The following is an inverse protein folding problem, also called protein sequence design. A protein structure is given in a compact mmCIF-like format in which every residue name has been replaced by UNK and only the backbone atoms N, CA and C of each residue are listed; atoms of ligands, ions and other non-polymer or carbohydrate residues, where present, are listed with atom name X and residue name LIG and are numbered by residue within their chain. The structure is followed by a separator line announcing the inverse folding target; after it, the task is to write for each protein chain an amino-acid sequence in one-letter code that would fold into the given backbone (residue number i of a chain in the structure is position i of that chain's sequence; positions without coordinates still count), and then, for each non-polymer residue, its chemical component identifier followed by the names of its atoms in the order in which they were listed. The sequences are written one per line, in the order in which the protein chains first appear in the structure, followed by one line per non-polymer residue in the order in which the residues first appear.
data_IF_681713009649
#
_entry.id   IF_681713009649
#
_cell.length_a   1.000
_cell.length_b   1.000
_cell.length_c   1.000
_cell.angle_alpha   90.00
_cell.angle_beta   90.00
_cell.angle_gamma   90.00
#
_symmetry.space_group_name_H-M   'P 1'
#
loop_
_entity.id
_entity.type
_entity.pdbx_description
1 polymer ?
#
# COMPACT_ATOMS: atom_id res chain seq x y z
N UNK A 1 -10.19 10.64 -25.36
CA UNK A 1 -11.06 9.60 -25.90
C UNK A 1 -12.03 9.22 -25.22
N UNK A 2 -13.00 9.97 -24.97
CA UNK A 2 -14.22 9.14 -23.95
C UNK A 2 -14.65 8.28 -25.27
N UNK A 3 -14.70 6.76 -25.17
CA UNK A 3 -15.59 5.62 -25.42
C UNK A 3 -16.44 6.08 -24.80
N UNK A 4 -17.07 6.57 -25.52
CA UNK A 4 -19.07 6.62 -25.18
C UNK A 4 -19.72 4.68 -24.09
N UNK A 5 -20.01 4.67 -23.05
CA UNK A 5 -20.56 3.70 -22.85
C UNK A 5 -21.18 2.45 -24.08
N UNK A 6 -22.18 3.15 -24.77
CA UNK A 6 -23.19 3.36 -25.80
C UNK A 6 -22.42 2.95 -27.09
N UNK A 7 -21.35 3.67 -27.59
CA UNK A 7 -20.59 2.90 -28.31
C UNK A 7 -20.29 1.49 -28.25
N UNK A 8 -20.01 1.23 -26.78
CA UNK A 8 -19.37 -0.21 -26.46
C UNK A 8 -20.69 -1.59 -26.87
N UNK A 9 -21.72 -0.98 -26.38
CA UNK A 9 -22.82 -2.12 -26.15
C UNK A 9 -23.55 -2.01 -27.66
N UNK A 10 -23.47 -0.91 -28.71
CA UNK A 10 -23.87 -1.02 -30.02
C UNK A 10 -22.93 -1.73 -30.89
N UNK A 11 -21.51 -2.53 -30.86
CA UNK A 11 -20.77 -3.21 -30.77
C UNK A 11 -20.95 -4.56 -31.11
N UNK A 12 -21.33 -4.75 -29.59
CA UNK A 12 -21.92 -6.16 -28.94
C UNK A 12 -22.79 -6.38 -29.84
N UNK A 13 -23.99 -5.74 -30.01
CA UNK A 13 -25.05 -6.21 -30.71
C UNK A 13 -25.04 -6.87 -31.80
N UNK A 14 -23.74 -7.07 -32.42
CA UNK A 14 -24.53 -6.97 -34.10
C UNK A 14 -23.88 -8.64 -33.78
N UNK A 15 -23.81 -9.77 -32.25
CA UNK A 15 -23.93 -11.21 -32.12
C UNK A 15 -22.11 -11.57 -32.11
N UNK A 16 -21.54 -11.32 -32.38
CA UNK A 16 -19.77 -11.55 -32.82
C UNK A 16 -19.43 -11.78 -31.48
N UNK A 17 -20.19 -11.38 -29.77
CA UNK A 17 -19.29 -11.14 -28.69
C UNK A 17 -20.36 -11.85 -27.88
N UNK A 18 -19.95 -12.71 -27.46
CA UNK A 18 -20.85 -13.80 -26.36
C UNK A 18 -21.05 -12.43 -25.42
N UNK A 19 -22.20 -12.90 -24.45
CA UNK A 19 -22.51 -12.32 -23.25
C UNK A 19 -22.01 -12.45 -21.99
N UNK A 20 -21.18 -13.40 -21.98
CA UNK A 20 -20.44 -13.43 -21.20
C UNK A 20 -18.95 -12.86 -20.83
N UNK A 21 -18.71 -12.51 -22.09
CA UNK A 21 -16.77 -11.34 -22.53
C UNK A 21 -18.24 -9.66 -22.07
N UNK A 22 -19.13 -10.11 -22.68
CA UNK A 22 -19.78 -8.62 -22.05
C UNK A 22 -20.00 -8.26 -20.55
N UNK A 23 -20.80 -8.96 -19.89
CA UNK A 23 -20.75 -8.93 -18.67
C UNK A 23 -19.23 -8.96 -17.85
N UNK A 24 -18.14 -9.68 -18.37
CA UNK A 24 -16.98 -9.44 -17.39
C UNK A 24 -16.02 -7.81 -18.16
N UNK A 25 -16.56 -7.74 -18.94
CA UNK A 25 -15.53 -6.10 -19.72
C UNK A 25 -16.97 -5.23 -18.70
N UNK A 26 -17.59 -5.63 -18.67
CA UNK A 26 -18.33 -4.02 -17.49
C UNK A 26 -18.47 -4.09 -16.52
N UNK A 27 -17.95 -5.55 -15.78
CA UNK A 27 -17.04 -5.83 -14.15
C UNK A 27 -16.10 -5.68 -14.43
N UNK A 28 -15.05 -5.51 -15.24
CA UNK A 28 -13.63 -4.65 -15.17
C UNK A 28 -13.81 -3.33 -15.20
N UNK A 29 -14.71 -2.91 -15.92
CA UNK A 29 -14.60 -1.50 -16.40
C UNK A 29 -15.08 -0.58 -14.80
N UNK A 30 -16.06 -1.78 -13.96
CA UNK A 30 -16.43 -0.97 -12.77
C UNK A 30 -15.49 -1.02 -11.34
N UNK A 31 -15.04 -2.40 -11.82
CA UNK A 31 -13.86 -2.23 -10.32
C UNK A 31 -12.45 -1.18 -10.93
N UNK A 32 -12.39 -1.01 -12.12
CA UNK A 32 -10.87 0.02 -12.48
C UNK A 32 -11.25 1.60 -11.94
N UNK A 33 -13.13 1.43 -12.57
CA UNK A 33 -13.62 2.98 -11.03
C UNK A 33 -13.44 2.92 -10.16
N UNK A 34 -14.28 1.82 -9.35
CA UNK A 34 -14.03 1.57 -7.93
C UNK A 34 -12.22 1.84 -7.51
N UNK A 35 -11.12 1.31 -8.09
CA UNK A 35 -9.72 1.40 -7.73
C UNK A 35 -9.66 3.07 -7.99
N UNK A 36 -9.90 3.64 -9.25
CA UNK A 36 -9.42 4.48 -9.26
C UNK A 36 -9.99 5.20 -8.05
N UNK A 37 -11.40 5.71 -8.03
CA UNK A 37 -12.30 6.22 -6.94
C UNK A 37 -10.83 5.96 -5.50
N UNK A 38 -11.53 4.95 -4.98
CA UNK A 38 -10.66 4.53 -4.14
C UNK A 38 -8.97 5.31 -3.91
N UNK A 39 -7.85 4.97 -4.71
CA UNK A 39 -6.88 5.56 -4.89
C UNK A 39 -6.93 7.30 -4.91
N UNK A 40 -7.76 7.89 -5.37
CA UNK A 40 -8.24 9.25 -5.44
C UNK A 40 -8.27 9.74 -3.83
N UNK A 41 -9.37 8.92 -3.20
CA UNK A 41 -9.56 9.21 -1.90
C UNK A 41 -8.60 9.39 -1.09
N UNK A 42 -7.42 7.90 -1.25
CA UNK A 42 -6.44 8.38 0.01
C UNK A 42 -5.79 9.39 -0.60
N UNK A 43 -5.25 9.44 -1.89
CA UNK A 43 -4.69 10.65 -2.04
C UNK A 43 -5.01 12.16 -1.36
N UNK A 44 -6.32 12.33 -1.40
CA UNK A 44 -6.92 13.24 -0.98
C UNK A 44 -6.98 13.48 0.46
N UNK A 45 -6.69 12.21 1.18
CA UNK A 45 -6.75 12.31 2.83
C UNK A 45 -5.46 12.32 2.97
N UNK A 46 -4.35 11.82 2.24
CA UNK A 46 -3.10 12.33 3.34
C UNK A 46 -1.99 13.75 2.85
N UNK A 47 -2.90 14.30 1.58
CA UNK A 47 -2.91 15.62 1.06
C UNK A 47 -3.17 16.03 2.35
N UNK A 48 -4.90 16.14 2.39
CA UNK A 48 -5.62 16.90 3.54
C UNK A 48 -4.62 16.96 4.65
N UNK A 49 -4.15 15.47 5.08
CA UNK A 49 -3.47 15.66 6.50
C UNK A 49 -2.12 16.19 6.63
N UNK A 50 -1.21 16.26 5.60
CA UNK A 50 0.08 16.82 5.42
C UNK A 50 -0.15 18.16 5.44
N UNK A 51 -1.70 18.33 4.83
CA UNK A 51 -1.65 20.13 4.94
C UNK A 51 -1.78 20.79 6.27
N UNK A 52 -2.96 19.99 6.45
CA UNK A 52 -3.52 20.35 8.51
C UNK A 52 -1.65 20.24 9.19
N UNK A 53 -1.07 19.25 9.42
CA UNK A 53 -0.16 19.28 10.05
C UNK A 53 1.33 20.25 9.28
N UNK A 54 1.14 20.80 8.63
CA UNK A 54 1.91 22.07 8.02
C UNK A 54 1.41 22.97 8.71
N UNK A 55 0.39 23.27 8.53
CA UNK A 55 -0.66 24.94 8.61
C UNK A 55 -0.17 24.59 10.39
N UNK A 56 -0.69 23.26 11.59
CA UNK A 56 -0.40 23.32 12.66
C UNK A 56 0.90 23.52 13.07
N UNK A 57 2.08 23.39 12.60
CA UNK A 57 3.88 23.67 12.22
C UNK A 57 3.76 25.05 12.13
N UNK A 58 2.90 25.82 11.27
CA UNK A 58 3.34 27.40 10.93
C UNK A 58 2.92 28.62 11.78
N UNK A 59 1.20 28.34 12.14
CA UNK A 59 0.59 28.75 13.00
C UNK A 59 1.03 28.34 14.78
N UNK A 60 2.17 27.45 15.01
CA UNK A 60 2.56 26.96 16.27
C UNK A 60 3.74 28.06 16.47
N UNK A 61 4.43 28.33 15.34
CA UNK A 61 5.69 28.89 15.45
C UNK A 61 5.47 30.34 15.29
N UNK A 62 4.02 30.74 14.40
CA UNK A 62 3.62 31.95 14.46
C UNK A 62 3.24 32.48 16.22
N UNK A 63 2.51 31.72 16.77
CA UNK A 63 1.84 32.02 17.95
C UNK A 63 3.34 31.98 19.36
N UNK A 64 4.13 31.44 18.97
CA UNK A 64 5.21 31.09 19.58
C UNK A 64 6.15 32.90 19.84
N UNK A 65 5.93 33.51 18.44
CA UNK A 65 6.73 34.73 18.52
C UNK A 65 5.76 35.52 18.78
N UNK A 66 4.59 35.61 18.00
CA UNK A 66 3.41 36.96 18.49
C UNK A 66 2.16 35.73 18.66
N UNK A 67 2.57 35.57 20.53
CA UNK A 67 1.29 35.07 20.99
C UNK A 67 -0.22 35.96 20.97
N UNK A 68 -1.14 35.58 19.93
CA UNK A 68 -2.53 36.33 20.09
C UNK A 68 -3.51 35.48 19.50
N UNK A 69 -4.79 35.71 20.66
CA UNK A 69 -5.73 34.86 21.05
C UNK A 69 -6.36 34.37 19.46
N UNK A 70 -6.37 35.16 18.03
CA UNK A 70 -6.61 34.55 16.96
C UNK A 70 -6.05 33.05 16.84
N UNK A 71 -4.22 33.29 16.68
CA UNK A 71 -3.77 32.29 16.64
C UNK A 71 -3.94 30.97 17.69
N UNK A 72 -4.47 31.49 18.88
CA UNK A 72 -4.52 30.14 19.94
C UNK A 72 -5.73 29.43 19.27
N UNK A 73 -6.46 30.23 19.35
CA UNK A 73 -8.11 29.67 18.44
C UNK A 73 -7.93 28.80 17.28
N UNK A 74 -7.09 29.55 15.96
CA UNK A 74 -6.72 28.65 14.49
C UNK A 74 -6.03 27.54 15.00
N UNK A 75 -5.23 27.66 16.21
CA UNK A 75 -4.20 26.04 16.80
C UNK A 75 -5.50 25.31 16.96
N UNK A 76 -6.74 25.71 18.09
CA UNK A 76 -7.43 24.66 18.07
C UNK A 76 -8.56 23.90 17.30
N UNK A 77 -8.88 24.94 16.08
CA UNK A 77 -9.22 24.72 15.39
C UNK A 77 -9.06 23.56 14.48
N UNK A 78 -7.69 23.38 13.97
CA UNK A 78 -6.46 22.80 13.15
C UNK A 78 -6.54 21.67 13.93
N UNK A 79 -6.26 21.30 15.43
CA UNK A 79 -6.61 19.97 16.05
C UNK A 79 -7.40 19.75 16.21
N UNK A 80 -8.22 20.25 16.04
CA UNK A 80 -10.36 19.35 16.70
C UNK A 80 -10.20 18.78 14.63
N UNK A 81 -9.61 19.29 13.80
CA UNK A 81 -9.46 19.15 12.26
C UNK A 81 -9.08 17.67 11.95
N UNK A 82 -7.85 17.74 12.98
CA UNK A 82 -6.74 16.31 12.54
C UNK A 82 -7.54 15.37 13.48
N UNK A 83 -8.20 15.52 14.66
CA UNK A 83 -8.56 14.91 15.49
C UNK A 83 -10.24 14.18 14.53
N UNK A 84 -10.77 14.81 13.85
CA UNK A 84 -11.63 14.64 12.96
C UNK A 84 -11.12 13.75 12.04
N UNK A 85 -10.47 14.05 11.19
CA UNK A 85 -9.57 13.03 10.13
C UNK A 85 -9.17 11.91 10.67
N UNK A 86 -8.96 11.79 11.95
CA UNK A 86 -8.14 10.55 12.22
C UNK A 86 -9.18 9.14 13.22
N UNK A 87 -10.18 10.42 13.52
CA UNK A 87 -11.23 9.57 14.16
C UNK A 87 -12.11 8.51 12.41
N UNK A 88 -12.17 9.53 11.56
CA UNK A 88 -12.38 9.11 10.56
C UNK A 88 -11.93 7.68 9.77
N UNK A 89 -10.50 8.01 9.85
CA UNK A 89 -9.65 7.07 9.59
C UNK A 89 -9.61 5.25 10.57
N UNK A 90 -10.13 5.86 12.10
CA UNK A 90 -9.96 5.16 12.61
C UNK A 90 -12.10 4.19 12.89
N UNK A 91 -12.49 4.80 12.08
CA UNK A 91 -14.22 4.31 11.90
C UNK A 91 -13.50 3.64 10.66
N UNK A 92 -12.99 3.81 9.73
CA UNK A 92 -12.81 3.19 8.27
C UNK A 92 -12.41 1.81 8.71
N UNK A 93 -11.17 1.32 9.67
CA UNK A 93 -10.78 0.60 10.24
C UNK A 93 -11.42 -0.55 10.99
N UNK A 94 -12.19 0.04 11.34
CA UNK A 94 -13.53 -0.76 12.47
C UNK A 94 -14.14 -1.54 11.79
N UNK A 95 -14.54 -0.40 10.64
CA UNK A 95 -16.23 -1.04 9.46
C UNK A 95 -14.94 -2.07 9.15
N UNK A 96 -13.95 -2.10 8.61
CA UNK A 96 -12.76 -3.30 7.92
C UNK A 96 -12.83 -4.24 8.80
N UNK A 97 -12.46 -3.80 10.21
CA UNK A 97 -12.07 -5.16 10.64
C UNK A 97 -13.55 -5.66 10.94
N UNK A 98 -14.51 -5.08 11.39
CA UNK A 98 -15.43 -5.95 11.75
C UNK A 98 -15.99 -6.25 10.29
N UNK A 99 -15.97 -6.16 9.36
CA UNK A 99 -16.40 -6.81 7.83
C UNK A 99 -15.48 -8.29 7.62
N UNK A 100 -14.25 -7.93 8.11
CA UNK A 100 -13.50 -9.03 8.47
C UNK A 100 -13.57 -10.16 9.26
N UNK A 101 -14.03 -9.90 10.24
CA UNK A 101 -14.28 -10.73 11.74
C UNK A 101 -15.73 -11.31 11.60
N UNK A 102 -16.51 -10.53 11.33
CA UNK A 102 -18.31 -10.86 11.57
C UNK A 102 -18.58 -11.46 10.30
N UNK A 103 -18.53 -10.83 9.09
CA UNK A 103 -19.07 -11.45 7.89
C UNK A 103 -17.88 -12.70 7.35
N UNK A 104 -17.12 -13.31 8.36
CA UNK A 104 -15.77 -14.13 7.73
C UNK A 104 -16.22 -15.06 9.07
N UNK A 105 -17.25 -15.18 9.94
CA UNK A 105 -17.17 -15.81 11.10
C UNK A 105 -17.86 -17.47 10.74
N UNK A 106 -18.18 -17.70 9.60
CA UNK A 106 -18.36 -19.20 8.97
C UNK A 106 -17.13 -19.88 8.06
N UNK A 107 -16.27 -18.71 7.95
CA UNK A 107 -14.97 -19.20 7.30
C UNK A 107 -13.46 -19.47 8.03
N UNK A 108 -13.60 -20.31 9.01
CA UNK A 108 -12.42 -20.05 9.79
C UNK A 108 -11.18 -20.24 8.98
N UNK A 109 -11.33 -21.39 7.85
CA UNK A 109 -9.82 -21.53 6.66
C UNK A 109 -9.05 -20.56 6.25
N UNK A 110 -10.83 -19.28 5.89
CA UNK A 110 -10.07 -18.13 5.33
C UNK A 110 -9.50 -17.19 6.35
N UNK A 111 -9.91 -17.07 7.56
CA UNK A 111 -9.22 -16.55 8.14
C UNK A 111 -7.32 -17.14 8.94
N UNK A 112 -7.46 -17.99 9.16
CA UNK A 112 -6.22 -19.19 9.01
C UNK A 112 -5.57 -18.46 7.41
N UNK A 113 -5.67 -18.85 6.14
CA UNK A 113 -5.03 -18.36 5.37
C UNK A 113 -4.57 -16.99 4.75
N UNK A 114 -5.36 -16.18 5.74
CA UNK A 114 -5.01 -14.81 5.75
C UNK A 114 -4.20 -14.56 7.03
N UNK A 115 -4.43 -14.93 8.22
CA UNK A 115 -3.38 -14.76 9.21
C UNK A 115 -1.80 -15.31 8.63
N UNK A 116 -1.48 -16.84 7.72
CA UNK A 116 -0.45 -17.86 7.68
C UNK A 116 0.13 -16.52 6.38
N UNK A 117 -1.06 -16.29 5.41
CA UNK A 117 -1.03 -14.92 4.24
C UNK A 117 0.34 -13.68 4.86
N UNK A 118 -0.43 -13.31 6.48
CA UNK A 118 0.05 -11.66 6.88
C UNK A 118 1.58 -12.40 7.19
N UNK A 119 1.34 -13.64 8.29
CA UNK A 119 2.76 -14.09 8.59
C UNK A 119 3.90 -14.05 7.58
N UNK A 120 3.81 -14.85 6.74
CA UNK A 120 4.26 -15.56 5.62
C UNK A 120 4.80 -13.79 4.77
N UNK A 121 4.20 -12.79 4.62
CA UNK A 121 4.51 -11.57 4.36
C UNK A 121 5.37 -11.18 4.92
N UNK A 122 5.20 -11.05 6.60
CA UNK A 122 5.83 -10.50 7.67
C UNK A 122 7.41 -11.20 7.42
N UNK A 123 6.90 -12.29 6.79
CA UNK A 123 8.37 -13.21 6.90
C UNK A 123 9.46 -13.31 5.59
N UNK A 124 9.20 -12.70 4.42
CA UNK A 124 9.28 -12.79 3.46
C UNK A 124 9.85 -11.38 2.96
N UNK A 125 11.26 -11.95 3.52
CA UNK A 125 12.58 -10.91 3.59
C UNK A 125 12.39 -9.05 3.34
N UNK A 126 12.97 -8.98 4.44
CA UNK A 126 12.54 -7.51 4.20
C UNK A 126 14.29 -7.29 4.27
N UNK A 127 15.05 -7.84 3.79
CA UNK A 127 16.22 -7.98 4.05
C UNK A 127 16.82 -6.95 2.77
N UNK A 128 16.31 -6.26 1.87
CA UNK A 128 16.61 -4.95 1.23
C UNK A 128 16.30 -3.87 2.00
N UNK A 129 16.38 -3.91 3.13
CA UNK A 129 16.03 -2.62 4.16
C UNK A 129 17.78 -1.99 3.93
N UNK A 130 18.17 -1.30 4.00
CA UNK A 130 19.81 -0.98 4.23
C UNK A 130 19.85 0.13 5.76
N UNK A 131 20.69 -0.80 6.63
CA UNK A 131 20.85 0.12 7.52
C UNK A 131 20.82 0.64 8.20
N UNK A 132 19.75 2.13 7.72
CA UNK A 132 19.56 3.50 7.70
C UNK A 132 17.98 3.01 7.13
N UNK A 133 17.02 2.75 7.97
CA UNK A 133 15.71 3.12 8.01
C UNK A 133 15.34 3.65 6.06
N UNK A 134 15.54 2.75 5.46
CA UNK A 134 15.32 3.57 3.41
C UNK A 134 15.28 2.23 2.51
N UNK A 135 14.32 1.95 2.05
CA UNK A 135 14.25 1.05 0.74
C UNK A 135 15.37 1.67 0.22
N UNK A 136 16.46 0.55 -0.30
CA UNK A 136 17.33 0.59 -1.04
C UNK A 136 16.66 0.57 -2.54
N UNK A 137 16.94 1.95 -3.20
CA UNK A 137 16.73 2.29 -4.41
C UNK A 137 17.50 1.47 -5.36
N UNK A 138 18.91 2.15 -5.14
CA UNK A 138 19.77 2.50 -6.00
C UNK A 138 20.31 0.66 -6.43
N UNK A 139 20.47 -0.12 -7.62
CA UNK A 139 20.39 -1.14 -8.52
C UNK A 139 21.66 -1.65 -7.85
N UNK A 140 23.33 -0.78 -7.44
CA UNK A 140 24.42 -1.18 -6.83
C UNK A 140 24.39 -1.29 -5.25
N UNK A 141 23.74 -0.75 -4.58
CA UNK A 141 23.07 -0.96 -3.51
C UNK A 141 22.19 -2.18 -2.97
N UNK A 142 21.30 -2.39 -3.85
CA UNK A 142 20.76 -3.86 -4.15
C UNK A 142 21.48 -4.95 -4.66
N UNK A 143 22.50 -4.95 -5.55
CA UNK A 143 23.43 -6.16 -5.84
C UNK A 143 24.16 -6.41 -4.38
N UNK A 144 25.05 -5.20 -3.91
CA UNK A 144 25.75 -5.43 -2.63
C UNK A 144 24.97 -6.09 -1.65
N UNK A 145 23.98 -5.71 -1.03
CA UNK A 145 23.00 -6.41 -0.50
C UNK A 145 22.47 -7.92 -0.80
N UNK A 146 22.29 -8.01 -2.11
CA UNK A 146 21.82 -9.25 -2.20
C UNK A 146 23.25 -10.02 -2.68
N UNK A 147 24.28 -9.84 -2.75
CA UNK A 147 25.42 -10.58 -2.59
C UNK A 147 26.03 -10.99 -1.27
N UNK A 148 25.67 -10.20 -0.23
CA UNK A 148 26.07 -10.05 1.35
C UNK A 148 25.08 -11.34 1.63
N UNK A 149 23.38 -11.46 1.36
CA UNK A 149 22.77 -11.87 1.85
C UNK A 149 22.97 -13.72 1.14
N UNK A 150 23.41 -13.73 -0.33
CA UNK A 150 23.67 -15.05 -0.79
C UNK A 150 25.41 -15.46 0.14
N UNK A 151 26.09 -14.55 0.32
CA UNK A 151 27.46 -15.11 1.24
C UNK A 151 26.65 -15.11 2.62
N UNK A 152 25.63 -15.17 3.19
CA UNK A 152 25.56 -15.59 4.36
C UNK A 152 24.47 -16.99 4.34
N UNK A 153 24.07 -17.04 3.40
CA UNK A 153 23.12 -18.23 2.88
C UNK A 153 24.00 -19.33 2.32
N UNK A 154 25.40 -19.53 1.89
CA UNK A 154 26.25 -20.57 1.17
C UNK A 154 27.28 -20.29 2.24
N UNK A 155 27.51 -19.47 3.48
CA UNK A 155 28.89 -19.37 4.75
C UNK A 155 27.79 -20.35 5.67
N UNK A 156 27.15 -20.45 5.77
CA UNK A 156 26.45 -21.25 7.06
C UNK A 156 26.08 -23.12 6.19
N UNK A 157 26.18 -23.00 5.18
CA UNK A 157 26.47 -24.63 4.77
C UNK A 157 28.07 -25.10 4.59
N UNK A 158 28.72 -24.55 5.21
CA UNK A 158 30.48 -24.71 4.82
C UNK A 158 30.32 -25.74 6.63
N UNK A 159 29.99 -26.57 6.63
CA UNK A 159 30.05 -27.30 7.94
C UNK A 159 30.70 -28.61 7.23
N UNK A 160 31.67 -28.63 7.05
CA UNK A 160 32.75 -29.88 6.86
C UNK A 160 31.78 -30.86 6.01
N UNK A 161 32.41 -31.19 4.72
CA UNK A 161 32.43 -32.08 3.60
C UNK A 161 32.00 -31.61 2.06
N UNK A 162 33.29 -31.29 1.82
CA UNK A 162 33.79 -30.71 0.10
C UNK A 162 32.86 -31.83 -0.49
N UNK A 163 32.23 -31.40 -1.67
CA UNK A 163 33.11 -30.54 -3.01
C UNK A 163 31.80 -29.88 -4.06
N UNK A 164 31.94 -28.53 -3.76
CA UNK A 164 31.05 -28.06 -5.15
C UNK A 164 32.09 -27.93 -6.33
N UNK A 165 31.72 -27.83 -7.54
CA UNK A 165 32.02 -27.99 -9.23
C UNK A 165 32.53 -26.78 -9.44
N UNK A 166 33.39 -26.28 -9.68
CA UNK A 166 34.32 -25.34 -10.16
C UNK A 166 33.66 -24.57 -11.50
N UNK A 167 32.80 -24.20 -11.68
CA UNK A 167 32.16 -23.21 -13.26
C UNK A 167 33.41 -23.03 -13.99
N UNK A 168 33.39 -22.98 -14.97
CA UNK A 168 33.97 -22.41 -16.53
C UNK A 168 35.57 -22.06 -16.20
N UNK A 169 36.67 -22.89 -16.75
CA UNK A 169 37.05 -22.99 -17.52
C UNK A 169 36.93 -22.44 -18.87
N UNK A 170 37.26 -21.28 -19.47
CA UNK A 170 37.24 -20.52 -21.13
C UNK A 170 38.20 -21.26 -21.52
N UNK A 171 37.66 -21.99 -22.88
CA UNK A 171 38.13 -21.83 -23.73
C UNK A 171 37.20 -21.79 -25.50
#
# INVERSE_FOLDING_TARGET
MKLDLQDFFLTISSGEVSDFTVSSAHKLVMRGRFIRQSAFIKQRYQTTLLECHKQIALVTVQNKQVPTPALASKLGDLFQDLTTLNAQKTKYFLQRLLATTYHNSGKPFKYLANRLRTQHTATRITDLVGKDVGKIMNTTDIVQEFAHFCKQLYSLNIREGVTVPTPFEST
#
